data_IF_748551555404
#
_entry.id   IF_748551555404
#
_cell.length_a   1.000
_cell.length_b   1.000
_cell.length_c   1.000
_cell.angle_alpha   90.00
_cell.angle_beta   90.00
_cell.angle_gamma   90.00
#
_symmetry.space_group_name_H-M   'P 1'
#
loop_
_entity.id
_entity.type
_entity.pdbx_description
1 polymer ?
#
# COMPACT_ATOMS: atom_id res chain seq x y z
N UNK A 1 5.14 7.34 13.78
CA UNK A 1 4.41 7.00 14.42
C UNK A 1 4.95 7.34 15.94
N UNK A 2 6.30 6.13 16.59
CA UNK A 2 6.29 5.76 17.71
C UNK A 2 7.16 7.29 18.30
N UNK A 3 7.58 7.96 17.41
CA UNK A 3 8.33 9.18 18.41
C UNK A 3 7.35 10.19 18.70
N UNK A 4 6.06 9.95 18.43
CA UNK A 4 4.77 11.07 18.64
C UNK A 4 3.39 10.41 19.26
N UNK A 5 3.66 8.96 19.99
CA UNK A 5 2.71 8.22 19.78
C UNK A 5 1.09 8.37 20.70
N UNK A 6 1.87 9.30 22.12
CA UNK A 6 1.16 9.89 22.89
C UNK A 6 -0.52 11.03 22.61
N UNK A 7 0.84 11.86 21.41
CA UNK A 7 -0.13 12.74 20.69
C UNK A 7 -1.02 12.00 19.62
N UNK A 8 -0.47 11.50 18.88
CA UNK A 8 -1.36 10.68 18.24
C UNK A 8 -2.58 10.60 18.60
N UNK A 9 -2.32 9.57 19.32
CA UNK A 9 -3.36 8.70 20.10
C UNK A 9 -4.72 9.70 21.04
N UNK A 10 -3.98 10.68 21.21
CA UNK A 10 -5.70 11.59 21.80
C UNK A 10 -6.11 12.24 20.08
N UNK A 11 -5.46 12.52 19.23
CA UNK A 11 -5.70 13.56 17.93
C UNK A 11 -6.94 12.21 17.35
N UNK A 12 -6.21 10.79 17.25
CA UNK A 12 -6.74 10.02 16.57
C UNK A 12 -8.26 9.49 17.24
N UNK A 13 -8.26 9.64 18.63
CA UNK A 13 -9.45 9.14 19.93
C UNK A 13 -10.52 10.25 19.53
N UNK A 14 -10.42 11.74 19.24
CA UNK A 14 -11.24 12.53 19.02
C UNK A 14 -11.90 12.83 17.22
N UNK A 15 -11.05 12.09 16.35
CA UNK A 15 -11.14 11.82 14.99
C UNK A 15 -12.54 10.98 15.22
N UNK A 16 -12.20 9.64 15.90
CA UNK A 16 -12.99 8.99 16.24
C UNK A 16 -14.42 8.97 16.51
N UNK A 17 -14.38 9.82 17.72
CA UNK A 17 -15.33 10.34 18.66
C UNK A 17 -16.06 11.47 17.61
N UNK A 18 -15.71 11.52 16.63
CA UNK A 18 -16.36 12.85 15.45
C UNK A 18 -17.13 11.45 14.53
N UNK A 19 -16.74 10.51 14.37
CA UNK A 19 -16.99 9.72 13.20
C UNK A 19 -16.32 9.38 11.86
N UNK A 20 -14.88 9.99 12.46
CA UNK A 20 -14.02 10.09 11.03
C UNK A 20 -13.41 8.92 11.06
N UNK A 21 -12.46 8.10 10.03
CA UNK A 21 -12.13 6.70 10.04
C UNK A 21 -10.62 7.53 9.80
N UNK A 22 -9.82 7.28 10.51
CA UNK A 22 -8.45 7.38 10.44
C UNK A 22 -7.23 6.31 9.67
N UNK A 23 -6.46 6.64 9.19
CA UNK A 23 -5.46 5.94 7.92
C UNK A 23 -3.94 6.85 8.16
N UNK A 24 -3.28 5.87 8.47
CA UNK A 24 -1.99 6.23 8.79
C UNK A 24 -1.08 5.30 7.77
N UNK A 25 -0.33 6.74 7.33
CA UNK A 25 0.71 6.25 6.04
C UNK A 25 2.12 6.20 6.69
N UNK A 26 2.79 4.96 6.39
CA UNK A 26 3.96 4.38 6.90
C UNK A 26 5.05 3.46 5.85
N UNK A 27 6.18 3.42 6.06
CA UNK A 27 6.91 2.23 5.83
C UNK A 27 6.57 1.03 6.09
N UNK A 28 7.18 0.32 5.51
CA UNK A 28 6.54 -1.41 5.89
C UNK A 28 7.70 -1.66 6.79
N UNK A 29 7.70 -1.07 8.25
CA UNK A 29 8.18 -1.68 9.47
C UNK A 29 7.62 -1.66 10.44
N UNK A 30 7.47 -3.39 11.17
CA UNK A 30 6.85 -3.38 11.83
C UNK A 30 6.56 -3.10 13.09
N UNK A 31 7.50 -2.04 13.57
CA UNK A 31 7.37 -1.59 15.09
C UNK A 31 6.13 -0.60 14.80
N UNK A 32 6.33 0.25 13.74
CA UNK A 32 5.70 1.27 13.07
C UNK A 32 4.09 1.08 13.25
N UNK A 33 3.83 -0.20 13.01
CA UNK A 33 2.33 -0.92 12.24
C UNK A 33 2.12 -1.03 13.90
N UNK A 34 2.59 -1.66 14.46
CA UNK A 34 2.49 -2.23 16.07
C UNK A 34 1.71 -0.96 16.87
N UNK A 35 2.58 0.58 16.49
CA UNK A 35 2.38 1.60 16.74
C UNK A 35 0.74 2.50 16.15
N UNK A 36 0.69 2.40 15.33
CA UNK A 36 -0.37 2.76 14.66
C UNK A 36 -1.43 1.91 14.73
N UNK A 37 -2.10 0.67 15.57
CA UNK A 37 -2.71 -0.10 16.18
C UNK A 37 -3.04 0.54 17.60
N UNK A 38 -1.91 0.71 17.98
CA UNK A 38 -1.69 0.90 19.61
C UNK A 38 -2.68 2.33 19.34
N UNK A 39 -1.97 3.15 18.82
CA UNK A 39 -2.88 4.50 18.63
C UNK A 39 -4.54 4.58 18.01
N UNK A 40 -4.95 3.55 17.71
CA UNK A 40 -6.51 3.23 17.80
C UNK A 40 -6.30 3.86 16.29
N UNK A 41 -5.61 3.43 15.00
CA UNK A 41 -5.90 3.86 14.01
C UNK A 41 -6.48 2.59 12.91
N UNK A 42 -8.19 2.90 12.10
CA UNK A 42 -8.72 2.02 11.61
C UNK A 42 -7.61 1.63 10.54
N UNK A 43 -7.03 1.88 9.45
CA UNK A 43 -6.63 2.13 8.36
C UNK A 43 -4.69 2.21 8.61
N UNK A 44 -4.29 1.05 7.60
CA UNK A 44 -2.63 1.40 7.24
C UNK A 44 -2.76 1.00 6.18
N UNK A 45 -1.86 2.25 5.83
CA UNK A 45 -1.16 2.28 4.55
C UNK A 45 0.13 2.25 4.47
N UNK A 46 0.53 0.52 3.67
CA UNK A 46 1.92 1.40 3.36
C UNK A 46 2.35 1.89 2.11
N UNK A 47 3.78 2.54 2.31
CA UNK A 47 4.15 3.31 1.35
C UNK A 47 5.02 2.04 0.38
N UNK A 48 4.61 2.52 -0.60
CA UNK A 48 5.39 1.45 -1.55
C UNK A 48 6.48 2.24 -2.45
N UNK A 49 6.85 2.95 -2.36
CA UNK A 49 8.23 3.95 -2.54
C UNK A 49 9.47 3.08 -2.97
N UNK A 50 9.88 2.61 -2.00
CA UNK A 50 10.73 1.78 -1.99
C UNK A 50 10.60 0.38 -2.90
N UNK A 51 9.92 -0.33 -3.20
CA UNK A 51 9.59 -1.39 -3.96
C UNK A 51 9.81 -1.02 -4.88
N UNK A 52 9.00 0.59 -6.15
CA UNK A 52 8.83 1.19 -6.86
C UNK A 52 10.32 1.89 -7.45
N UNK A 53 10.96 2.21 -6.89
CA UNK A 53 12.26 2.39 -6.64
C UNK A 53 13.35 1.44 -7.19
N UNK A 54 13.19 0.00 -6.52
CA UNK A 54 13.87 -1.28 -6.42
C UNK A 54 13.32 -1.91 -8.01
N UNK A 55 12.12 -1.54 -8.83
CA UNK A 55 11.44 -2.32 -9.98
C UNK A 55 12.18 -1.16 -10.88
N UNK A 56 11.86 0.29 -10.74
CA UNK A 56 12.82 0.80 -11.54
C UNK A 56 14.24 0.70 -11.99
N UNK A 57 14.96 0.79 -11.21
CA UNK A 57 16.75 0.46 -10.62
C UNK A 57 16.97 -1.11 -11.14
N UNK A 58 16.09 -1.53 -11.18
CA UNK A 58 16.14 -3.15 -11.92
C UNK A 58 16.12 -3.19 -13.61
N UNK A 59 15.23 -2.45 -14.17
CA UNK A 59 14.85 -2.39 -15.76
C UNK A 59 13.44 -2.90 -15.78
N UNK A 60 12.46 -2.98 -14.28
CA UNK A 60 11.01 -3.23 -14.45
C UNK A 60 11.48 -4.75 -14.44
N UNK A 61 12.01 -5.40 -13.69
CA UNK A 61 12.16 -6.59 -13.98
C UNK A 61 11.20 -7.08 -12.13
N UNK A 62 10.19 -7.51 -12.12
CA UNK A 62 9.85 -8.00 -11.06
C UNK A 62 10.05 -9.48 -10.42
N UNK A 63 11.18 -9.70 -10.86
CA UNK A 63 11.52 -11.37 -10.28
C UNK A 63 13.03 -10.78 -10.05
N UNK A 64 13.62 -9.64 -9.93
CA UNK A 64 14.49 -9.40 -9.23
C UNK A 64 14.88 -9.23 -8.09
N UNK A 65 15.92 -10.06 -7.46
CA UNK A 65 16.07 -10.25 -5.80
C UNK A 65 15.85 -9.10 -4.99
N UNK A 66 16.08 -8.02 -5.45
CA UNK A 66 15.52 -6.51 -5.12
C UNK A 66 14.38 -5.96 -4.53
N UNK A 67 13.69 -6.65 -5.64
CA UNK A 67 12.27 -6.17 -6.14
C UNK A 67 11.29 -7.16 -5.30
N UNK A 68 11.74 -8.27 -5.30
CA UNK A 68 11.20 -9.42 -4.25
C UNK A 68 11.54 -9.26 -2.80
N UNK A 69 12.62 -9.07 -2.42
CA UNK A 69 12.63 -8.50 -1.00
C UNK A 69 11.83 -7.23 -1.06
N UNK A 70 11.94 -6.09 -0.97
CA UNK A 70 11.06 -5.07 -1.07
C UNK A 70 8.99 -5.86 -1.11
N UNK A 71 8.90 -6.34 -1.75
CA UNK A 71 7.46 -6.94 -2.22
C UNK A 71 7.27 -7.74 -0.64
N UNK A 72 8.06 -8.70 -0.63
CA UNK A 72 8.08 -9.55 0.44
C UNK A 72 7.76 -8.53 2.06
N UNK A 73 9.10 -7.50 2.15
CA UNK A 73 8.17 -6.66 3.46
C UNK A 73 6.92 -6.10 3.38
N UNK A 74 6.65 -5.68 2.00
CA UNK A 74 4.98 -5.31 2.06
C UNK A 74 3.98 -6.11 2.21
N UNK A 75 4.26 -7.86 1.76
CA UNK A 75 3.87 -9.04 2.48
C UNK A 75 3.26 -9.06 3.79
N UNK A 76 4.84 -8.71 4.35
CA UNK A 76 5.18 -9.09 5.73
C UNK A 76 3.89 -7.78 6.86
N UNK A 77 4.09 -6.86 6.13
CA UNK A 77 3.70 -5.45 6.70
C UNK A 77 2.26 -6.00 6.62
N UNK A 78 1.38 -6.15 5.82
CA UNK A 78 0.07 -6.23 5.49
C UNK A 78 -0.22 -7.66 5.74
N UNK A 79 0.00 -8.87 6.51
CA UNK A 79 -0.07 -9.74 7.29
C UNK A 79 -0.15 -8.99 8.76
N UNK A 80 0.32 -8.17 9.25
CA UNK A 80 0.90 -7.63 10.50
C UNK A 80 -0.44 -7.29 10.72
N UNK A 81 -0.71 -5.99 9.70
CA UNK A 81 -1.88 -4.77 9.77
C UNK A 81 -3.24 -5.70 10.11
N UNK A 82 -3.59 -6.76 9.26
CA UNK A 82 -5.05 -7.42 9.89
C UNK A 82 -4.67 -8.17 10.31
N UNK A 83 -3.74 -9.18 11.01
CA UNK A 83 -3.80 -9.40 12.20
C UNK A 83 -3.48 -8.50 13.49
N UNK A 84 -3.23 -7.07 13.56
CA UNK A 84 -3.92 -6.21 14.34
C UNK A 84 -5.05 -5.55 14.20
N UNK A 85 -6.14 -6.13 13.42
CA UNK A 85 -7.08 -5.40 12.80
C UNK A 85 -7.69 -4.25 12.11
N UNK A 86 -6.48 -3.80 11.56
CA UNK A 86 -6.50 -2.73 10.73
C UNK A 86 -6.91 -3.23 9.19
N UNK A 87 -7.70 -2.29 8.81
CA UNK A 87 -7.58 -2.29 7.19
C UNK A 87 -6.13 -2.05 6.27
N UNK A 88 -5.55 -3.37 5.62
CA UNK A 88 -4.46 -2.97 4.97
C UNK A 88 -4.73 -2.06 3.39
N UNK A 89 -3.92 -0.96 3.37
CA UNK A 89 -3.96 -0.38 2.05
C UNK A 89 -2.73 0.06 1.84
N UNK A 90 -2.21 0.47 0.44
CA UNK A 90 -1.13 0.60 -0.02
C UNK A 90 -0.83 1.68 -0.93
N UNK A 91 0.24 2.10 -0.89
CA UNK A 91 0.06 3.62 -2.49
C UNK A 91 1.32 4.01 -2.72
N UNK A 92 1.71 5.02 -3.28
CA UNK A 92 3.15 6.03 -3.73
C UNK A 92 4.13 5.35 -4.45
N UNK A 93 3.74 6.02 -5.56
CA UNK A 93 4.90 5.54 -6.99
C UNK A 93 4.74 4.10 -7.61
N UNK A 94 3.28 3.62 -7.48
CA UNK A 94 3.05 2.82 -8.18
C UNK A 94 1.81 3.28 -9.63
N UNK A 95 1.98 2.37 -10.35
CA UNK A 95 1.95 2.74 -12.25
C UNK A 95 1.86 1.38 -12.59
N UNK A 96 1.22 1.95 -13.99
CA UNK A 96 0.77 0.80 -15.00
C UNK A 96 1.77 -0.48 -15.49
N UNK A 97 2.63 -0.13 -14.55
CA UNK A 97 3.95 -0.99 -14.73
C UNK A 97 4.22 -2.32 -13.56
N UNK A 98 4.47 -1.57 -12.87
CA UNK A 98 4.07 -2.24 -11.32
C UNK A 98 3.60 -2.64 -10.43
N UNK A 99 2.23 -2.08 -10.66
CA UNK A 99 0.81 -2.46 -9.28
C UNK A 99 0.58 -3.75 -9.25
N UNK A 100 0.70 -4.45 -10.56
CA UNK A 100 0.38 -6.01 -10.44
C UNK A 100 0.81 -6.66 -9.30
N UNK A 101 2.18 -6.84 -9.19
CA UNK A 101 2.56 -7.46 -7.49
C UNK A 101 1.90 -7.30 -6.53
N UNK A 102 1.63 -5.62 -6.02
CA UNK A 102 1.35 -5.25 -5.07
C UNK A 102 -0.19 -5.17 -4.72
N UNK A 103 -1.35 -5.23 -6.00
CA UNK A 103 -2.30 -5.70 -5.72
C UNK A 103 -2.49 -7.41 -5.74
N UNK A 104 -1.76 -8.16 -6.14
CA UNK A 104 -2.08 -9.82 -5.75
C UNK A 104 -1.55 -10.12 -4.13
N UNK A 105 -1.31 -9.13 -3.32
CA UNK A 105 -1.08 -9.29 -2.32
C UNK A 105 -2.32 -9.27 -0.98
N UNK A 106 -2.61 -10.42 -0.28
CA UNK A 106 -3.57 -11.17 0.39
C UNK A 106 -4.37 -9.96 1.03
N UNK A 107 -5.26 -9.85 1.31
CA UNK A 107 -6.48 -8.88 2.03
C UNK A 107 -5.68 -7.04 1.62
N UNK A 108 -5.08 -6.59 0.52
CA UNK A 108 -5.21 -5.33 0.39
C UNK A 108 -6.34 -5.09 0.13
N UNK A 109 -6.84 -3.96 0.48
CA UNK A 109 -8.15 -3.22 0.31
C UNK A 109 -8.29 -1.95 -0.74
N UNK A 110 -7.32 -1.38 -0.66
CA UNK A 110 -7.05 -0.09 -1.52
C UNK A 110 -5.57 0.14 -1.79
N UNK A 111 -5.58 0.71 -3.09
CA UNK A 111 -4.50 1.24 -3.61
C UNK A 111 -4.39 2.69 -3.75
N UNK A 112 -3.76 3.24 -3.63
CA UNK A 112 -3.30 4.75 -3.88
C UNK A 112 -2.46 5.10 -4.99
N UNK A 113 -3.44 5.52 -5.98
CA UNK A 113 -2.85 6.02 -7.06
C UNK A 113 -3.06 6.89 -7.78
N UNK A 114 -2.23 8.24 -7.99
CA UNK A 114 -2.62 9.66 -8.08
C UNK A 114 -2.02 9.71 -9.55
N UNK A 115 -0.72 10.16 -9.38
CA UNK A 115 0.65 10.76 -10.60
C UNK A 115 0.39 9.90 -11.85
N UNK A 116 0.35 8.51 -11.76
CA UNK A 116 0.69 7.57 -12.62
C UNK A 116 -0.80 8.08 -13.19
N UNK A 117 -2.24 7.61 -13.01
CA UNK A 117 -3.02 7.68 -13.61
C UNK A 117 -3.61 9.29 -13.90
N UNK A 118 -3.17 10.29 -13.24
CA UNK A 118 -2.90 11.82 -14.33
C UNK A 118 -1.99 11.76 -15.08
N UNK A 119 -0.63 11.09 -15.02
CA UNK A 119 0.05 11.24 -16.17
C UNK A 119 -0.45 10.80 -17.83
N UNK A 120 -1.35 9.61 -17.09
CA UNK A 120 -1.92 8.90 -18.22
C UNK A 120 -3.05 9.48 -19.27
N UNK A 121 -3.80 10.03 -18.01
CA UNK A 121 -4.95 10.69 -18.27
C UNK A 121 -5.05 12.11 -19.71
N UNK A 122 -3.70 12.47 -19.65
CA UNK A 122 -2.91 13.67 -20.73
C UNK A 122 -3.52 13.13 -21.68
N UNK A 123 -3.17 11.44 -22.42
CA UNK A 123 -3.09 10.89 -23.84
C UNK A 123 -4.19 10.59 -23.60
N UNK A 124 -5.08 9.57 -22.74
CA UNK A 124 -5.80 8.91 -22.91
C UNK A 124 -7.59 9.34 -22.49
N UNK A 125 -7.53 10.80 -21.73
CA UNK A 125 -8.60 11.26 -20.99
C UNK A 125 -8.71 10.16 -19.43
N UNK A 126 -9.33 10.74 -18.56
CA UNK A 126 -9.04 10.42 -17.32
C UNK A 126 -9.61 9.20 -17.06
N UNK A 127 -10.78 8.86 -17.40
CA UNK A 127 -11.86 7.99 -17.34
C UNK A 127 -11.22 6.61 -18.19
N UNK A 128 -10.65 6.80 -18.79
CA UNK A 128 -9.54 5.22 -19.77
C UNK A 128 -8.41 5.10 -18.74
N UNK A 129 -7.75 6.57 -17.92
CA UNK A 129 -6.42 5.95 -17.16
C UNK A 129 -7.18 5.06 -16.06
N UNK A 130 -7.98 5.71 -15.77
CA UNK A 130 -8.52 4.85 -13.94
C UNK A 130 -9.48 3.53 -14.45
N UNK A 131 -9.91 3.05 -15.79
CA UNK A 131 -10.25 2.27 -16.32
C UNK A 131 -8.87 1.09 -16.39
N UNK A 132 -8.39 1.67 -17.14
CA UNK A 132 -7.24 0.86 -17.66
C UNK A 132 -6.24 0.23 -16.24
N UNK A 133 -5.93 1.28 -15.15
CA UNK A 133 -5.24 0.96 -13.61
C UNK A 133 -6.23 -0.22 -13.44
N UNK A 134 -8.07 0.18 -13.03
CA UNK A 134 -8.52 -0.99 -12.42
C UNK A 134 -8.77 -2.41 -12.98
N UNK A 135 -8.35 -2.25 -14.01
CA UNK A 135 -8.30 -3.60 -15.16
C UNK A 135 -7.23 -4.61 -14.81
N UNK A 136 -5.93 -3.82 -14.48
CA UNK A 136 -4.37 -4.35 -13.97
C UNK A 136 -4.46 -4.82 -12.53
N UNK A 137 -5.17 -4.32 -11.92
CA UNK A 137 -5.73 -4.77 -10.60
C UNK A 137 -6.46 -5.90 -10.22
N UNK A 138 -7.81 -5.72 -10.92
CA UNK A 138 -8.67 -6.83 -11.02
C UNK A 138 -7.76 -8.11 -11.53
N UNK A 139 -7.30 -7.85 -12.46
CA UNK A 139 -6.56 -9.04 -13.21
C UNK A 139 -5.40 -9.66 -12.54
N UNK A 140 -4.22 -8.83 -11.50
CA UNK A 140 -4.00 -9.05 -10.53
C UNK A 140 -4.40 -10.11 -9.46
N UNK A 141 -5.38 -9.49 -9.29
CA UNK A 141 -6.23 -10.05 -7.57
C UNK A 141 -6.92 -11.29 -7.95
N UNK A 142 -7.00 -11.75 -9.48
CA UNK A 142 -7.68 -12.96 -9.71
C UNK A 142 -6.56 -14.00 -9.44
N UNK A 143 -5.03 -14.01 -9.80
CA UNK A 143 -3.99 -14.71 -9.58
C UNK A 143 -3.74 -15.80 -8.28
N UNK A 144 -3.46 -16.72 -8.05
CA UNK A 144 -2.78 -16.82 -6.86
C UNK A 144 -1.54 -16.39 -6.92
N UNK A 145 -1.45 -15.47 -5.42
CA UNK A 145 -0.78 -14.75 -4.79
C UNK A 145 0.97 -15.90 -5.07
N UNK A 146 1.99 -15.14 -5.30
CA UNK A 146 3.23 -15.34 -5.44
C UNK A 146 3.95 -15.93 -3.53
N UNK A 147 3.54 -17.39 -3.82
CA UNK A 147 4.32 -17.96 -2.01
C UNK A 147 6.22 -17.48 -2.82
N UNK A 148 6.71 -16.50 -1.92
CA UNK A 148 7.96 -16.64 -1.74
C UNK A 148 8.56 -17.97 -1.06
N UNK A 149 8.98 -18.59 -1.84
CA UNK A 149 9.84 -20.03 -0.85
C UNK A 149 10.82 -19.43 -0.11
#
# INVERSE_FOLDING_TARGET
VLAQEARLKDVIARLADAGIVTSIFIDAELPQIEAAAHIGASVCEIHTGPYAHAFHARGRDAEAPAVVAELAKIRAAGQCIRDLGMRFNAGHALNYYNVQPVARLSGIRELHIGHAIVSRSVFVGLREAVREMKQLMREAANLPEVRGE
#
